data_IF_802574363701
#
_entry.id   IF_802574363701
#
_cell.length_a   1.000
_cell.length_b   1.000
_cell.length_c   1.000
_cell.angle_alpha   90.00
_cell.angle_beta   90.00
_cell.angle_gamma   90.00
#
_symmetry.space_group_name_H-M   'P 1'
#
loop_
_entity.id
_entity.type
_entity.pdbx_description
1 polymer ?
#
# COMPACT_ATOMS: atom_id res chain seq x y z
N UNK A 1 15.96 -7.86 4.55
CA UNK A 1 14.05 -7.92 4.30
C UNK A 1 13.65 -9.67 4.04
N UNK A 2 12.42 -9.04 4.28
CA UNK A 2 11.19 -10.34 4.37
C UNK A 2 10.75 -10.89 2.78
N UNK A 3 10.66 -12.12 2.94
CA UNK A 3 10.40 -12.18 1.29
C UNK A 3 9.30 -13.19 1.60
N UNK A 4 7.91 -13.07 0.41
CA UNK A 4 6.77 -14.03 0.66
C UNK A 4 6.42 -14.43 -0.66
N UNK A 5 5.79 -15.87 -0.46
CA UNK A 5 5.67 -16.53 -1.75
C UNK A 5 4.29 -16.70 -2.36
N UNK A 6 3.95 -16.91 -3.42
CA UNK A 6 2.47 -17.02 -3.36
C UNK A 6 2.34 -18.25 -3.14
N UNK A 7 0.90 -17.79 -2.19
CA UNK A 7 0.27 -19.19 -1.75
C UNK A 7 -0.57 -19.32 -3.10
N UNK A 8 -1.31 -20.54 -2.44
CA UNK A 8 -2.08 -21.36 -4.01
C UNK A 8 -3.39 -21.12 -3.12
N UNK A 9 -4.48 -20.76 -3.90
CA UNK A 9 -6.04 -20.41 -3.33
C UNK A 9 -6.44 -21.56 -2.87
N UNK A 10 -6.32 -22.87 -2.95
CA UNK A 10 -6.76 -24.03 -2.35
C UNK A 10 -5.88 -24.15 -0.73
N UNK A 11 -4.41 -23.74 -0.94
CA UNK A 11 -3.94 -24.33 0.55
C UNK A 11 -4.11 -22.93 1.06
N UNK A 12 -4.67 -22.27 1.05
CA UNK A 12 -5.73 -20.69 1.85
C UNK A 12 -6.47 -21.31 2.53
N UNK A 13 -7.59 -22.14 2.18
CA UNK A 13 -8.55 -22.54 2.21
C UNK A 13 -8.75 -23.76 2.93
N UNK A 14 -7.13 -23.80 3.87
CA UNK A 14 -6.99 -25.01 5.02
C UNK A 14 -6.05 -24.06 6.10
N UNK A 15 -5.35 -22.53 5.68
CA UNK A 15 -4.73 -21.97 6.67
C UNK A 15 -5.14 -21.36 7.90
N UNK A 16 -4.70 -22.01 8.94
CA UNK A 16 -4.73 -21.33 10.38
C UNK A 16 -4.77 -20.06 10.52
N UNK A 17 -5.17 -19.26 11.34
CA UNK A 17 -5.15 -17.91 11.79
C UNK A 17 -3.53 -17.36 11.59
N UNK A 18 -2.39 -18.24 12.41
CA UNK A 18 -1.46 -17.82 12.47
C UNK A 18 -0.42 -17.80 10.80
N UNK A 19 -1.21 -18.96 10.11
CA UNK A 19 -0.59 -19.19 8.65
C UNK A 19 -0.84 -17.99 7.77
N UNK A 20 -2.26 -17.66 7.85
CA UNK A 20 -2.81 -16.56 7.11
C UNK A 20 -1.88 -15.01 7.67
N UNK A 21 -1.83 -15.26 8.47
CA UNK A 21 -1.07 -13.24 9.21
C UNK A 21 0.64 -13.70 8.70
N UNK A 22 0.86 -14.88 9.07
CA UNK A 22 2.57 -15.05 8.60
C UNK A 22 2.77 -14.80 6.57
N UNK A 23 1.75 -15.42 6.14
CA UNK A 23 1.65 -15.47 4.16
C UNK A 23 1.53 -13.55 4.27
N UNK A 24 0.12 -13.27 4.56
CA UNK A 24 -0.26 -12.25 4.20
C UNK A 24 -0.26 -10.74 4.98
N UNK A 25 -0.22 -10.60 6.24
CA UNK A 25 -0.28 -9.47 7.29
C UNK A 25 1.53 -9.21 7.22
N UNK A 26 1.60 -7.85 7.29
CA UNK A 26 2.86 -7.41 7.27
C UNK A 26 2.75 -6.31 8.89
N UNK A 27 3.82 -6.36 9.67
CA UNK A 27 4.17 -5.56 10.52
C UNK A 27 5.36 -5.14 11.11
N UNK A 28 5.14 -3.69 11.76
CA UNK A 28 6.27 -3.26 12.49
C UNK A 28 7.10 -2.44 11.30
N UNK A 29 6.09 -1.57 10.52
CA UNK A 29 6.39 -1.03 9.20
C UNK A 29 7.75 -0.01 9.71
N UNK A 30 7.60 0.26 11.21
CA UNK A 30 8.04 1.94 11.51
C UNK A 30 8.69 1.63 12.23
N UNK A 31 10.62 2.00 12.60
CA UNK A 31 11.19 1.87 13.34
C UNK A 31 11.91 2.70 13.12
N UNK A 32 12.38 3.34 14.31
CA UNK A 32 13.62 4.41 13.82
C UNK A 32 14.67 4.14 13.10
N UNK A 33 15.15 5.17 12.34
CA UNK A 33 16.39 5.02 11.49
C UNK A 33 16.60 3.26 10.55
N UNK A 34 15.31 2.82 10.42
CA UNK A 34 15.48 1.61 9.40
C UNK A 34 14.65 1.38 8.18
N UNK A 35 14.92 0.50 7.43
CA UNK A 35 14.04 0.20 5.86
C UNK A 35 13.62 -1.24 6.54
N UNK A 36 12.12 -1.39 6.88
CA UNK A 36 11.45 -2.38 6.77
C UNK A 36 11.05 -2.75 5.31
N UNK A 37 11.48 -4.27 4.85
CA UNK A 37 11.37 -4.25 3.48
C UNK A 37 10.19 -5.74 3.35
N UNK A 38 9.61 -5.81 2.14
CA UNK A 38 8.58 -6.86 2.54
C UNK A 38 8.34 -6.99 0.78
N UNK A 39 9.13 -8.08 0.20
CA UNK A 39 8.69 -8.56 -1.32
C UNK A 39 7.74 -9.58 -1.22
N UNK A 40 7.07 -9.31 -2.39
CA UNK A 40 6.00 -10.10 -2.41
C UNK A 40 6.02 -10.84 -3.89
N UNK A 41 6.01 -12.68 -4.00
CA UNK A 41 5.89 -13.08 -5.17
C UNK A 41 4.95 -12.89 -5.77
N UNK A 42 3.74 -12.47 -5.35
CA UNK A 42 2.54 -12.17 -5.85
C UNK A 42 2.78 -10.74 -6.63
N UNK A 43 2.85 -10.54 -8.19
CA UNK A 43 3.07 -9.74 -8.48
C UNK A 43 4.10 -8.72 -8.62
N UNK A 44 5.75 -9.79 -8.07
CA UNK A 44 6.31 -8.95 -7.40
C UNK A 44 6.33 -7.95 -7.21
N UNK A 45 5.38 -7.22 -6.12
CA UNK A 45 5.10 -6.37 -5.05
C UNK A 45 6.06 -5.99 -4.26
N UNK A 46 6.48 -5.01 -4.13
CA UNK A 46 7.74 -5.11 -2.58
C UNK A 46 6.99 -3.73 -2.31
N UNK A 47 6.75 -3.64 -0.25
CA UNK A 47 6.40 -2.81 0.34
C UNK A 47 7.53 -2.78 1.19
N UNK A 48 7.35 -1.64 2.01
CA UNK A 48 8.28 -0.62 2.85
C UNK A 48 7.94 0.15 3.70
N UNK A 49 8.34 0.36 4.81
CA UNK A 49 8.21 1.34 5.61
C UNK A 49 9.13 1.57 6.48
N UNK A 50 9.65 3.31 5.99
CA UNK A 50 10.59 4.07 6.25
C UNK A 50 10.65 5.19 7.40
N UNK A 51 10.95 5.19 8.17
CA UNK A 51 11.15 6.17 9.74
C UNK A 51 12.58 6.61 10.12
N UNK A 52 12.91 7.95 8.99
CA UNK A 52 14.31 8.41 9.24
C UNK A 52 13.96 9.12 10.60
N UNK A 53 14.62 9.51 11.91
CA UNK A 53 14.96 10.07 13.01
C UNK A 53 15.94 10.84 13.65
N UNK A 54 17.05 10.09 13.51
CA UNK A 54 18.52 10.73 13.76
C UNK A 54 19.56 10.56 12.64
N UNK A 55 19.25 10.26 11.78
CA UNK A 55 19.88 10.26 9.72
C UNK A 55 19.02 10.05 9.02
N UNK A 56 19.73 10.32 7.53
CA UNK A 56 18.93 9.95 6.81
C UNK A 56 19.06 9.01 6.27
N UNK A 57 18.49 8.29 5.40
CA UNK A 57 17.91 6.91 5.31
C UNK A 57 18.29 6.62 3.66
N UNK A 58 18.90 5.73 3.14
CA UNK A 58 18.72 5.11 2.11
C UNK A 58 17.27 4.29 1.97
N UNK A 59 17.21 4.33 0.79
CA UNK A 59 16.09 3.18 0.22
C UNK A 59 16.86 1.85 0.44
N UNK A 60 17.87 1.74 0.20
CA UNK A 60 18.09 0.21 -0.07
C UNK A 60 19.41 -0.25 1.38
N UNK A 61 19.29 1.11 2.71
CA UNK A 61 19.86 0.62 3.55
C UNK A 61 19.41 -1.29 4.34
N UNK A 62 20.51 -1.77 4.52
CA UNK A 62 20.16 -2.97 4.85
C UNK A 62 19.89 -4.64 4.49
N UNK A 63 19.76 -3.68 2.70
CA UNK A 63 19.20 -4.79 1.42
C UNK A 63 20.41 -5.14 0.46
N UNK A 64 20.32 -6.31 0.27
CA UNK A 64 21.23 -6.64 -0.73
C UNK A 64 20.77 -6.67 -2.30
N UNK A 65 20.85 -5.78 -2.23
CA UNK A 65 19.76 -5.56 -3.95
C UNK A 65 20.26 -6.25 -5.04
N UNK A 66 21.54 -7.24 -5.16
CA UNK A 66 22.04 -7.89 -5.82
C UNK A 66 21.41 -9.18 -5.90
N UNK A 67 21.43 -9.85 -4.98
CA UNK A 67 21.21 -10.93 -4.20
C UNK A 67 19.26 -10.88 -4.18
N UNK A 68 19.03 -9.38 -3.58
CA UNK A 68 16.92 -9.87 -3.98
C UNK A 68 16.53 -9.56 -5.42
N UNK A 69 16.86 -8.62 -6.32
CA UNK A 69 16.17 -8.21 -7.16
C UNK A 69 17.22 -8.33 -8.58
N UNK A 70 18.33 -8.83 -8.40
CA UNK A 70 19.59 -9.22 -9.85
C UNK A 70 19.67 -7.86 -9.92
N UNK A 71 20.01 -6.76 -9.92
CA UNK A 71 20.16 -4.96 -9.69
C UNK A 71 21.11 -4.83 -9.37
N UNK A 72 21.61 -3.44 -9.52
CA UNK A 72 22.50 -2.46 -9.04
C UNK A 72 21.95 -1.82 -8.04
N UNK A 73 20.94 -1.04 -8.36
CA UNK A 73 19.76 -0.67 -7.29
C UNK A 73 18.86 -0.82 -7.34
N UNK A 74 17.67 -0.39 -6.42
CA UNK A 74 16.44 -1.03 -6.65
C UNK A 74 15.72 -0.79 -7.42
N UNK A 75 15.76 0.50 -8.11
CA UNK A 75 14.94 1.50 -9.32
C UNK A 75 15.23 1.08 -10.59
N UNK A 76 16.13 0.30 -10.66
CA UNK A 76 16.80 0.16 -11.76
C UNK A 76 15.76 -0.57 -12.86
N UNK A 77 15.05 -1.07 -12.42
CA UNK A 77 13.62 -2.05 -13.01
C UNK A 77 12.43 -1.74 -12.65
N UNK A 78 12.31 -0.71 -11.39
CA UNK A 78 10.86 -0.72 -10.66
C UNK A 78 10.64 0.87 -10.61
N UNK A 79 9.62 1.43 -10.68
CA UNK A 79 8.76 2.32 -10.29
C UNK A 79 8.05 2.51 -9.02
N UNK A 80 8.35 3.06 -8.29
CA UNK A 80 7.98 3.05 -6.92
C UNK A 80 6.74 4.44 -6.48
N UNK A 81 5.73 4.45 -5.60
CA UNK A 81 4.86 5.38 -4.94
C UNK A 81 5.52 5.58 -3.51
N UNK A 82 5.12 6.43 -3.15
CA UNK A 82 5.79 6.79 -1.59
C UNK A 82 4.59 8.05 -1.18
N UNK A 83 4.09 7.37 0.36
CA UNK A 83 3.23 8.25 1.00
C UNK A 83 3.89 8.96 2.45
N UNK A 84 3.82 10.04 2.73
CA UNK A 84 4.01 10.28 3.92
C UNK A 84 3.23 10.33 5.30
N UNK A 85 3.34 9.50 5.90
CA UNK A 85 2.04 9.20 7.20
C UNK A 85 2.51 9.27 8.57
N UNK A 86 3.48 10.42 8.67
CA UNK A 86 3.95 10.88 9.66
C UNK A 86 4.14 12.45 9.87
N UNK A 87 5.11 13.15 10.70
CA UNK A 87 5.66 14.63 10.33
C UNK A 87 6.15 14.92 9.36
N UNK A 88 6.45 16.11 9.10
CA UNK A 88 7.38 16.72 8.07
C UNK A 88 8.32 16.13 7.41
N UNK A 89 8.91 15.21 6.19
CA UNK A 89 10.12 15.08 5.86
C UNK A 89 10.59 15.81 4.16
N UNK A 90 11.37 15.05 4.13
CA UNK A 90 11.49 14.68 2.70
C UNK A 90 12.08 13.48 2.09
N UNK A 91 12.15 13.50 0.41
CA UNK A 91 13.10 12.49 -0.10
C UNK A 91 13.89 13.28 -1.16
N UNK A 92 15.16 12.78 -0.92
CA UNK A 92 15.77 12.94 -1.97
C UNK A 92 15.83 11.90 -2.87
N UNK A 93 15.82 12.51 -4.40
CA UNK A 93 16.26 11.74 -5.76
C UNK A 93 17.07 11.98 -6.75
N UNK A 94 18.56 11.38 -6.84
CA UNK A 94 19.62 11.89 -7.39
C UNK A 94 19.68 13.42 -7.10
N UNK A 95 20.12 13.84 -5.80
CA UNK A 95 20.16 15.10 -5.26
C UNK A 95 18.83 16.00 -5.56
N UNK A 96 18.05 15.54 -6.06
CA UNK A 96 16.41 16.25 -6.20
C UNK A 96 15.73 16.17 -5.04
N UNK A 97 15.46 17.47 -4.18
CA UNK A 97 14.82 17.25 -2.94
C UNK A 97 13.13 17.57 -3.15
N UNK A 98 12.21 16.62 -2.08
CA UNK A 98 10.90 16.60 -2.39
C UNK A 98 10.32 17.01 -0.98
N UNK A 99 10.14 18.23 0.02
CA UNK A 99 9.26 18.22 0.99
C UNK A 99 8.37 17.55 0.67
N UNK A 100 7.62 16.68 2.07
CA UNK A 100 6.48 16.01 2.14
C UNK A 100 5.77 16.26 2.97
N UNK A 101 5.01 17.01 3.31
CA UNK A 101 3.51 16.79 4.17
C UNK A 101 3.07 15.94 4.53
N UNK A 102 2.52 15.43 5.86
CA UNK A 102 1.53 14.46 6.15
C UNK A 102 0.33 14.55 4.75
N UNK A 103 0.63 12.82 4.26
CA UNK A 103 -0.76 12.60 3.17
C UNK A 103 -0.23 12.80 1.45
N UNK A 104 1.05 13.63 1.34
CA UNK A 104 1.82 13.86 0.39
C UNK A 104 1.84 12.63 -0.02
N UNK A 105 1.83 12.23 -1.65
CA UNK A 105 2.34 11.37 -2.23
C UNK A 105 3.88 11.63 -3.43
N UNK A 106 4.94 10.79 -3.38
CA UNK A 106 5.60 11.19 -4.32
C UNK A 106 5.66 9.96 -5.69
N UNK A 107 5.23 9.61 -6.74
CA UNK A 107 5.69 8.99 -7.72
C UNK A 107 7.52 9.39 -8.18
N UNK A 108 7.87 7.85 -8.37
CA UNK A 108 9.43 7.70 -8.73
C UNK A 108 9.16 6.57 -9.27
N UNK A 109 9.99 7.57 -10.99
CA UNK A 109 10.14 6.18 -11.97
C UNK A 109 11.38 5.62 -11.88
N UNK A 110 11.47 4.84 -12.89
CA UNK A 110 12.59 3.67 -12.79
C UNK A 110 13.79 4.54 -13.16
N UNK A 111 14.89 3.93 -12.77
CA UNK A 111 16.45 4.26 -13.35
C UNK A 111 17.02 5.55 -12.38
N UNK A 112 16.36 5.69 -11.37
CA UNK A 112 17.16 6.78 -10.11
C UNK A 112 17.86 5.83 -9.57
N UNK A 113 19.14 6.15 -9.10
CA UNK A 113 19.78 5.53 -8.22
C UNK A 113 19.90 5.69 -6.80
N UNK A 114 20.02 7.02 -6.71
CA UNK A 114 19.99 6.95 -5.43
C UNK A 114 18.91 7.88 -4.45
N UNK A 115 17.89 7.56 -3.57
CA UNK A 115 17.09 7.73 -2.99
C UNK A 115 16.93 7.52 -1.15
N UNK A 116 16.79 8.55 -0.84
CA UNK A 116 16.86 8.44 0.68
C UNK A 116 15.86 9.81 0.98
N UNK A 117 15.98 9.30 2.52
CA UNK A 117 14.44 9.92 2.94
C UNK A 117 15.06 10.47 4.29
N UNK A 118 14.20 11.73 4.80
CA UNK A 118 14.79 12.29 6.06
C UNK A 118 13.49 13.21 6.87
N UNK A 119 13.69 13.10 7.86
CA UNK A 119 12.52 14.29 9.04
C UNK A 119 12.58 15.39 8.93
N UNK A 120 12.15 16.24 8.99
CA UNK A 120 12.29 17.83 9.30
C UNK A 120 12.61 17.99 11.05
N UNK A 121 11.83 16.77 11.55
CA UNK A 121 11.49 16.87 13.14
C UNK A 121 12.05 15.58 14.04
N UNK A 122 13.08 15.04 14.65
CA UNK A 122 13.13 13.75 15.33
C UNK A 122 12.04 13.79 16.31
N UNK A 123 11.76 14.94 17.14
CA UNK A 123 10.20 14.65 18.04
C UNK A 123 9.03 13.94 16.95
N UNK A 124 8.98 14.70 15.74
CA UNK A 124 7.91 14.33 14.88
C UNK A 124 8.63 13.68 13.85
N UNK A 125 8.85 12.27 13.88
CA UNK A 125 9.63 11.93 12.57
C UNK A 125 8.85 11.68 11.56
N UNK A 126 8.89 11.87 10.29
CA UNK A 126 8.37 11.18 9.00
C UNK A 126 7.82 10.05 9.21
N UNK A 127 7.20 9.16 8.42
CA UNK A 127 6.82 7.77 8.43
C UNK A 127 6.23 7.84 6.73
N UNK A 128 7.75 7.38 6.02
CA UNK A 128 6.97 7.09 4.64
C UNK A 128 6.48 5.41 4.46
N UNK A 129 5.13 5.55 3.66
CA UNK A 129 5.01 4.51 3.47
C UNK A 129 5.08 4.11 1.82
N UNK A 130 6.22 2.92 1.07
CA UNK A 130 6.19 3.12 -0.26
C UNK A 130 6.17 1.34 -0.76
N UNK A 131 5.24 1.17 -1.64
CA UNK A 131 5.12 0.34 -2.60
C UNK A 131 5.73 0.54 -3.56
N UNK A 132 6.67 -0.75 -4.38
CA UNK A 132 7.36 -1.11 -5.78
C UNK A 132 6.65 -1.96 -6.75
N UNK A 133 6.99 -1.56 -7.89
CA UNK A 133 6.37 -2.58 -9.14
C UNK A 133 7.41 -2.61 -9.90
N UNK A 134 7.70 -3.96 -10.71
CA UNK A 134 8.68 -3.60 -11.81
C UNK A 134 8.24 -2.86 -13.23
N UNK A 135 9.01 -2.50 -13.45
CA UNK A 135 8.81 -1.17 -15.20
C UNK A 135 9.73 -1.65 -15.71
N UNK A 136 8.93 -0.83 -17.09
CA UNK A 136 9.58 -1.17 -18.68
C UNK A 136 9.80 -0.33 -19.54
N UNK A 137 9.65 1.32 -18.59
CA UNK A 137 9.97 2.23 -19.21
C UNK A 137 9.69 3.57 -18.22
N UNK A 138 10.59 4.58 -18.63
CA UNK A 138 10.71 5.65 -17.56
C UNK A 138 9.83 6.57 -17.79
N UNK A 139 8.83 6.80 -16.96
CA UNK A 139 8.05 8.19 -17.09
C UNK A 139 8.80 9.81 -16.50
N UNK A 140 8.16 10.31 -15.73
CA UNK A 140 8.27 11.68 -15.00
C UNK A 140 7.90 11.14 -13.61
N UNK A 141 9.31 11.59 -12.82
CA UNK A 141 8.72 11.22 -11.31
C UNK A 141 8.04 12.84 -10.93
N UNK A 142 7.20 12.56 -9.83
CA UNK A 142 6.01 13.08 -9.68
C UNK A 142 5.48 13.82 -8.72
N UNK A 143 5.58 14.43 -8.08
CA UNK A 143 5.23 15.13 -6.01
C UNK A 143 3.64 15.61 -6.61
N UNK A 144 2.70 14.98 -5.94
CA UNK A 144 1.51 14.80 -5.79
C UNK A 144 0.74 15.56 -4.17
N UNK A 145 0.58 16.69 -4.44
CA UNK A 145 0.14 16.95 -2.86
C UNK A 145 -1.17 16.55 -2.25
N UNK A 146 -1.68 16.78 -0.86
CA UNK A 146 -2.47 15.68 -0.64
C UNK A 146 -3.68 16.35 -0.96
N UNK A 147 -3.59 17.79 -0.93
CA UNK A 147 -4.43 18.79 -1.01
C UNK A 147 -5.12 18.63 -2.87
N UNK A 148 -4.15 18.46 -3.73
CA UNK A 148 -4.26 18.24 -5.04
C UNK A 148 -4.74 16.87 -5.68
N UNK A 149 -4.94 16.01 -4.71
CA UNK A 149 -5.70 14.94 -4.92
C UNK A 149 -6.71 14.47 -5.73
N UNK A 150 -7.10 13.57 -6.87
CA UNK A 150 -8.10 13.59 -7.70
C UNK A 150 -9.08 13.07 -6.77
N UNK A 151 -10.31 13.51 -6.26
CA UNK A 151 -11.18 13.14 -5.15
C UNK A 151 -12.55 12.60 -5.24
N UNK A 152 -12.64 11.31 -5.09
CA UNK A 152 -13.92 10.56 -5.75
C UNK A 152 -14.55 10.74 -3.81
N UNK A 153 -15.80 11.43 -3.91
CA UNK A 153 -16.93 10.74 -2.70
C UNK A 153 -17.40 9.54 -3.07
N UNK A 154 -17.76 8.61 -2.19
CA UNK A 154 -18.80 7.58 -2.89
C UNK A 154 -19.43 6.81 -1.23
N UNK A 155 -20.05 6.23 -1.22
CA UNK A 155 -21.33 5.67 -0.05
C UNK A 155 -21.65 6.44 0.36
N UNK A 156 -22.43 6.05 1.37
CA UNK A 156 -23.67 6.95 2.50
C UNK A 156 -23.44 6.13 3.91
N UNK A 157 -24.80 7.36 4.33
CA UNK A 157 -24.25 6.80 5.83
C UNK A 157 -25.42 5.69 6.19
N UNK A 158 -26.24 5.26 5.72
CA UNK A 158 -27.07 4.13 5.93
C UNK A 158 -26.78 2.69 5.99
N UNK A 159 -25.73 3.00 4.91
CA UNK A 159 -24.87 1.57 4.66
C UNK A 159 -23.16 1.43 5.56
N UNK A 160 -22.98 2.60 6.30
CA UNK A 160 -22.02 3.01 6.79
C UNK A 160 -20.86 2.66 6.25
N UNK A 161 -20.90 2.94 4.50
CA UNK A 161 -19.42 3.30 4.02
C UNK A 161 -19.59 4.76 3.48
N UNK A 162 -19.78 5.90 3.76
CA UNK A 162 -19.72 7.12 3.01
C UNK A 162 -17.87 7.51 3.60
N UNK A 163 -16.93 7.75 2.41
CA UNK A 163 -15.91 7.32 1.89
C UNK A 163 -15.51 8.61 1.40
N UNK A 164 -13.95 8.70 0.97
CA UNK A 164 -13.39 9.41 -0.13
C UNK A 164 -12.14 8.90 -0.79
N UNK A 165 -12.24 8.79 -1.67
CA UNK A 165 -10.77 7.78 -2.17
C UNK A 165 -10.08 9.07 -2.96
N UNK A 166 -9.28 9.11 -2.61
CA UNK A 166 -7.75 10.20 -2.89
C UNK A 166 -7.22 9.42 -3.55
N UNK A 167 -7.22 9.78 -5.18
CA UNK A 167 -6.70 9.07 -6.63
C UNK A 167 -5.26 9.72 -6.18
N UNK A 168 -4.13 9.14 -6.72
CA UNK A 168 -2.54 9.83 -6.58
C UNK A 168 -1.93 8.97 -7.91
N UNK A 169 -1.77 7.94 -7.78
CA UNK A 169 -0.96 7.27 -8.72
C UNK A 169 -2.17 6.81 -9.42
N UNK A 170 -2.41 7.20 -10.34
CA UNK A 170 -3.59 6.53 -11.31
C UNK A 170 -3.69 6.93 -12.62
N UNK A 171 -4.45 6.04 -13.73
CA UNK A 171 -4.55 6.71 -15.00
C UNK A 171 -5.11 7.47 -15.62
N UNK A 172 -5.61 8.22 -14.59
CA UNK A 172 -6.57 9.47 -15.00
C UNK A 172 -5.64 10.75 -14.80
N UNK A 173 -4.84 10.39 -13.52
CA UNK A 173 -3.77 11.74 -12.95
C UNK A 173 -2.20 11.41 -13.36
N UNK A 174 -1.33 10.10 -13.28
CA UNK A 174 -0.21 10.33 -14.08
C UNK A 174 0.54 8.92 -14.47
N UNK A 175 1.09 8.56 -16.18
CA UNK A 175 0.85 7.17 -16.67
C UNK A 175 2.06 6.77 -15.63
N UNK A 176 2.12 5.64 -15.39
CA UNK A 176 3.02 4.41 -14.91
C UNK A 176 3.12 3.10 -15.84
N UNK A 177 4.08 2.17 -15.24
CA UNK A 177 4.45 1.30 -15.90
C UNK A 177 2.98 -0.06 -15.42
N UNK A 178 2.70 -0.03 -14.00
CA UNK A 178 1.95 -1.12 -13.32
C UNK A 178 1.23 -0.95 -12.29
N UNK A 179 2.11 0.64 -11.49
CA UNK A 179 2.05 0.64 -10.11
C UNK A 179 0.30 1.55 -9.97
N UNK A 180 -0.37 1.23 -9.32
CA UNK A 180 -1.74 2.12 -9.23
C UNK A 180 -1.58 2.60 -7.62
N UNK A 181 -1.71 3.33 -6.73
CA UNK A 181 -1.57 3.95 -5.60
C UNK A 181 -2.46 4.56 -5.25
N UNK A 182 -3.43 4.95 -4.26
CA UNK A 182 -3.99 5.83 -3.47
C UNK A 182 -4.56 5.93 -2.03
N UNK A 183 -5.50 6.88 -1.37
CA UNK A 183 -5.51 6.61 -0.26
C UNK A 183 -7.52 6.78 -0.06
N UNK A 184 -8.11 6.06 0.65
CA UNK A 184 -9.22 6.19 1.02
C UNK A 184 -9.31 6.47 2.87
N UNK A 185 -10.29 7.31 2.65
CA UNK A 185 -10.82 8.23 4.17
C UNK A 185 -12.37 8.03 4.26
N UNK A 186 -12.78 6.85 5.50
CA UNK A 186 -13.69 6.49 6.00
C UNK A 186 -14.37 7.99 6.49
N UNK A 187 -15.29 8.27 6.58
CA UNK A 187 -16.13 9.12 7.43
C UNK A 187 -16.53 9.03 9.04
N UNK A 188 -16.51 9.38 9.54
CA UNK A 188 -17.11 9.16 11.14
C UNK A 188 -18.27 8.57 10.99
N UNK A 189 -18.23 7.36 11.74
CA UNK A 189 -20.03 6.79 11.43
C UNK A 189 -19.72 5.67 10.20
N UNK A 190 -18.35 5.81 9.65
CA UNK A 190 -18.45 4.57 8.28
C UNK A 190 -17.41 3.57 8.60
N UNK A 191 -17.65 2.41 8.93
CA UNK A 191 -16.74 1.44 9.43
C UNK A 191 -16.80 -0.04 7.46
N UNK A 192 -17.25 0.18 6.69
CA UNK A 192 -16.78 -0.49 5.54
C UNK A 192 -16.18 0.03 4.81
N UNK A 193 -15.21 -0.70 3.72
CA UNK A 193 -14.49 -0.05 2.53
C UNK A 193 -14.59 -1.32 1.58
N UNK A 194 -15.07 -1.11 0.41
CA UNK A 194 -14.72 -2.21 -0.35
C UNK A 194 -16.05 -2.85 -0.64
N UNK A 195 -16.75 -2.83 -0.09
CA UNK A 195 -18.32 -3.31 -0.09
C UNK A 195 -19.08 -2.98 -0.87
N UNK A 196 -19.47 -3.31 -1.44
CA UNK A 196 -19.13 -4.53 -2.06
C UNK A 196 -18.22 -5.04 -2.31
N UNK A 197 -17.76 -6.54 -2.13
CA UNK A 197 -16.22 -6.72 -2.73
C UNK A 197 -16.30 -7.22 -4.00
N UNK A 198 -14.99 -7.33 -4.51
CA UNK A 198 -14.48 -7.48 -5.89
C UNK A 198 -12.84 -8.61 -5.40
N UNK A 199 -13.15 -9.09 -6.91
CA UNK A 199 -11.51 -10.10 -7.34
C UNK A 199 -11.23 -9.08 -8.96
N UNK A 200 -9.85 -9.18 -8.92
CA UNK A 200 -9.57 -8.70 -10.63
C UNK A 200 -8.27 -9.52 -10.68
N UNK A 201 -8.44 -10.37 -11.70
CA UNK A 201 -7.75 -11.75 -11.96
C UNK A 201 -6.28 -11.03 -12.36
N UNK A 202 -6.15 -9.87 -12.87
CA UNK A 202 -4.59 -9.48 -13.94
C UNK A 202 -3.83 -8.74 -13.01
N UNK A 203 -4.75 -8.07 -11.68
CA UNK A 203 -3.80 -7.56 -10.68
C UNK A 203 -3.66 -8.14 -8.93
N UNK A 204 -2.69 -7.88 -8.20
CA UNK A 204 -3.02 -7.84 -6.73
C UNK A 204 -3.08 -6.94 -6.15
N UNK A 205 -3.31 -6.62 -5.10
CA UNK A 205 -3.28 -5.36 -4.01
C UNK A 205 -2.91 -5.64 -2.88
N UNK A 206 -2.24 -4.39 -2.19
CA UNK A 206 -1.94 -4.12 -0.82
C UNK A 206 -2.83 -3.01 -0.24
N UNK A 207 -3.18 -3.76 0.90
CA UNK A 207 -4.35 -2.60 1.90
C UNK A 207 -2.94 -2.23 3.07
N UNK A 208 -3.29 -0.94 3.26
CA UNK A 208 -2.11 -0.66 4.37
C UNK A 208 -3.30 0.42 5.61
N UNK A 209 -3.45 -0.07 6.81
CA UNK A 209 -4.84 0.38 7.09
C UNK A 209 -3.90 1.22 7.92
N UNK A 210 -4.40 2.88 8.46
CA UNK A 210 -3.92 3.70 9.33
C UNK A 210 -4.81 4.91 9.63
N UNK A 211 -4.69 5.86 10.80
CA UNK A 211 -5.64 6.85 11.51
C UNK A 211 -6.35 5.79 12.13
N UNK A 212 -6.16 4.85 13.00
CA UNK A 212 -6.90 3.54 13.72
C UNK A 212 -6.70 3.76 14.97
N UNK A 213 -7.78 4.21 15.60
CA UNK A 213 -7.20 4.40 17.70
C UNK A 213 -6.89 3.51 18.07
N UNK A 214 -6.08 3.58 19.24
CA UNK A 214 -5.14 2.51 19.79
C UNK A 214 -6.07 1.12 20.04
N UNK A 215 -7.39 1.22 21.02
CA UNK A 215 -8.59 0.38 21.22
C UNK A 215 -9.30 -0.17 20.13
N UNK A 216 -8.98 0.40 18.60
CA UNK A 216 -9.57 -0.50 17.68
C UNK A 216 -9.16 -0.89 16.99
N UNK A 217 -10.06 -1.43 15.72
CA UNK A 217 -9.07 -2.44 14.87
C UNK A 217 -10.19 -2.62 13.22
N UNK A 218 -9.26 -2.85 12.44
CA UNK A 218 -9.99 -3.60 11.19
C UNK A 218 -9.97 -4.71 10.80
N UNK A 219 -11.12 -5.58 10.44
CA UNK A 219 -11.21 -6.76 10.15
C UNK A 219 -11.15 -6.80 8.83
N UNK A 220 -10.02 -7.15 7.96
CA UNK A 220 -9.38 -7.02 7.04
C UNK A 220 -10.26 -8.69 6.24
N UNK A 221 -11.13 -8.68 5.42
CA UNK A 221 -11.66 -9.48 4.76
C UNK A 221 -11.05 -10.29 3.49
N UNK A 222 -10.33 -11.23 3.27
CA UNK A 222 -9.73 -11.96 2.43
C UNK A 222 -10.29 -13.37 1.69
N UNK A 223 -9.64 -14.21 0.51
CA UNK A 223 -9.85 -15.34 0.37
C UNK A 223 -11.05 -15.49 -0.66
N UNK A 224 -11.44 -16.63 -1.41
CA UNK A 224 -12.43 -16.52 -2.49
C UNK A 224 -13.83 -16.18 -1.78
N UNK A 225 -14.87 -15.35 -2.76
CA UNK A 225 -15.95 -15.00 -2.25
C UNK A 225 -16.57 -15.85 -1.31
N UNK A 226 -16.74 -17.42 -1.36
CA UNK A 226 -17.57 -18.48 -1.54
C UNK A 226 -16.57 -19.07 -0.11
N UNK A 227 -15.55 -18.41 0.28
CA UNK A 227 -14.96 -19.07 1.43
C UNK A 227 -13.75 -17.76 1.97
N UNK A 228 -14.47 -16.83 2.90
CA UNK A 228 -13.73 -15.42 3.38
C UNK A 228 -12.98 -16.33 4.73
N UNK A 229 -11.99 -15.68 4.79
CA UNK A 229 -11.57 -15.79 5.99
C UNK A 229 -11.43 -13.52 6.47
N UNK A 230 -10.80 -13.51 8.04
CA UNK A 230 -10.60 -12.18 8.09
C UNK A 230 -9.08 -12.30 8.86
N UNK A 231 -8.24 -11.26 8.57
CA UNK A 231 -7.39 -10.88 9.33
C UNK A 231 -7.26 -9.58 9.92
N UNK A 232 -7.28 -9.49 11.56
CA UNK A 232 -7.24 -8.53 12.07
C UNK A 232 -6.58 -7.54 12.11
N UNK A 233 -6.27 -6.32 11.66
CA UNK A 233 -5.05 -5.06 11.37
C UNK A 233 -5.55 -4.06 12.65
N UNK A 234 -4.20 -3.59 13.04
CA UNK A 234 -3.89 -2.72 13.77
C UNK A 234 -3.43 -1.49 12.91
N UNK A 235 -2.88 -0.16 13.66
CA UNK A 235 -2.60 0.88 12.79
C UNK A 235 -1.47 0.57 12.52
N UNK A 236 -1.13 0.98 11.64
CA UNK A 236 -0.02 0.72 10.14
C UNK A 236 0.56 -0.66 9.97
N UNK A 237 -0.62 -1.69 9.88
CA UNK A 237 -0.50 -3.00 9.38
C UNK A 237 -0.51 -2.80 8.08
N UNK A 238 -0.36 -3.57 7.01
CA UNK A 238 -0.36 -3.93 5.68
C UNK A 238 -0.72 -5.14 5.85
N UNK A 239 -1.76 -5.60 4.07
CA UNK A 239 -1.96 -6.95 4.28
C UNK A 239 -1.85 -6.98 2.60
N UNK A 240 -1.45 -8.11 2.00
CA UNK A 240 -1.35 -8.62 0.64
C UNK A 240 -2.65 -9.26 0.44
N UNK A 241 -3.57 -8.88 -0.77
CA UNK A 241 -4.28 -9.24 -1.31
C UNK A 241 -3.64 -10.11 -3.06
N UNK A 242 -4.10 -11.29 -3.02
CA UNK A 242 -3.71 -11.98 -4.46
C UNK A 242 -4.59 -11.85 -5.59
N UNK A 243 -4.71 -11.84 -6.44
CA UNK A 243 -5.24 -11.60 -7.47
C UNK A 243 -7.34 -12.59 -7.55
N UNK A 244 -6.59 -13.53 -6.88
CA UNK A 244 -8.30 -14.30 -6.68
C UNK A 244 -8.84 -14.29 -5.03
N UNK A 245 -8.17 -12.99 -4.09
CA UNK A 245 -8.48 -13.10 -3.38
C UNK A 245 -9.42 -11.84 -3.22
N UNK A 246 -10.90 -11.42 -2.20
CA UNK A 246 -11.55 -10.33 -1.90
C UNK A 246 -10.71 -9.46 -1.07
N UNK A 247 -10.66 -8.12 -1.10
CA UNK A 247 -10.11 -7.59 -0.06
C UNK A 247 -11.14 -6.76 0.56
N UNK A 248 -12.01 -6.49 1.29
CA UNK A 248 -12.42 -5.31 2.08
C UNK A 248 -12.47 -5.70 3.45
N UNK A 249 -12.77 -4.27 3.92
CA UNK A 249 -12.52 -4.26 5.76
C UNK A 249 -13.46 -4.09 5.95
N UNK A 250 -14.03 -3.94 7.58
CA UNK A 250 -14.71 -3.65 8.60
C UNK A 250 -14.40 -3.35 9.65
N UNK A 251 -14.13 -1.96 10.19
CA UNK A 251 -13.57 -1.25 11.58
C UNK A 251 -14.14 -1.22 12.91
N UNK A 252 -13.61 -1.32 13.95
CA UNK A 252 -14.41 -1.01 14.74
C UNK A 252 -15.06 0.74 15.20
N UNK A 253 -13.87 1.83 14.18
CA UNK A 253 -14.44 2.46 14.36
C UNK A 253 -14.15 3.32 12.44
N UNK A 254 -14.51 4.25 12.31
CA UNK A 254 -13.44 4.44 11.08
C UNK A 254 -11.76 4.70 10.71
N UNK A 255 -11.51 4.79 10.07
CA UNK A 255 -10.39 4.68 9.35
C UNK A 255 -9.65 5.12 7.76
N UNK A 256 -8.48 5.31 8.11
CA UNK A 256 -7.64 5.29 6.37
C UNK A 256 -7.05 4.08 5.78
N UNK A 257 -7.35 4.00 5.24
CA UNK A 257 -6.28 3.06 4.28
C UNK A 257 -5.75 3.44 2.64
N UNK A 258 -4.38 2.93 2.52
CA UNK A 258 -3.65 3.10 1.54
C UNK A 258 -4.22 2.16 0.49
N UNK A 259 -4.59 2.17 -0.30
CA UNK A 259 -4.53 0.52 -1.66
C UNK A 259 -3.42 1.23 -2.45
N UNK A 260 -2.79 0.07 -2.70
CA UNK A 260 -1.69 -0.14 -3.72
C UNK A 260 -1.97 -1.40 -4.56
N UNK A 261 -1.73 -1.15 -5.71
CA UNK A 261 -2.12 -2.54 -6.90
C UNK A 261 -0.99 -2.49 -8.10
N UNK A 262 -0.94 -3.72 -8.51
CA UNK A 262 0.18 -4.16 -9.17
C UNK A 262 0.16 -5.19 -10.75
N UNK A 263 0.09 -4.98 -11.08
CA UNK A 263 -0.07 -5.69 -12.42
C UNK A 263 -0.92 -5.29 -13.93
N UNK A 264 -1.80 -5.61 -14.29
CA UNK A 264 -2.45 -4.99 -15.20
C UNK A 264 -3.38 -4.09 -15.33
N UNK A 265 -2.62 -2.22 -14.78
CA UNK A 265 -3.67 -1.69 -14.38
C UNK A 265 -4.30 -0.50 -15.77
N UNK A 266 -4.86 -1.08 -16.40
CA UNK A 266 -4.75 -0.15 -17.92
C UNK A 266 -6.11 -0.41 -17.90
N UNK A 267 -7.09 -0.70 -16.84
CA UNK A 267 -8.41 -0.26 -16.45
C UNK A 267 -9.05 -0.51 -14.77
N UNK A 268 -8.89 0.54 -14.82
CA UNK A 268 -9.26 0.62 -12.87
C UNK A 268 -10.45 -0.42 -12.87
N UNK A 269 -11.62 0.19 -13.33
CA UNK A 269 -12.73 -0.58 -12.88
C UNK A 269 -13.25 -1.83 -13.86
N UNK A 270 -11.61 -2.46 -14.08
CA UNK A 270 -11.88 -4.05 -14.00
C UNK A 270 -12.02 -4.87 -12.92
N UNK A 271 -13.18 -4.83 -12.41
CA UNK A 271 -13.64 -5.95 -11.37
C UNK A 271 -14.60 -6.35 -11.56
N UNK A 272 -14.38 -8.09 -10.71
CA UNK A 272 -15.49 -8.97 -11.05
C UNK A 272 -16.03 -8.96 -9.60
N UNK A 273 -17.31 -7.85 -9.33
CA UNK A 273 -17.92 -7.61 -8.27
C UNK A 273 -18.79 -8.87 -8.04
N UNK A 274 -19.00 -8.81 -6.60
CA UNK A 274 -20.21 -9.83 -5.79
C UNK A 274 -20.89 -9.48 -5.04
N UNK A 275 -21.99 -10.12 -4.96
CA UNK A 275 -23.10 -9.12 -4.04
C UNK A 275 -22.75 -10.01 -2.55
N UNK A 276 -23.50 -8.97 -2.03
CA UNK A 276 -22.97 -9.49 0.06
C UNK A 276 -23.51 -10.92 0.10
N UNK A 277 -24.60 -10.77 -0.70
CA UNK A 277 -25.33 -12.00 -0.60
C UNK A 277 -24.63 -13.84 -0.92
N UNK A 278 -24.02 -13.50 -1.94
CA UNK A 278 -23.03 -14.04 -2.75
C UNK A 278 -21.92 -15.13 -1.40
N UNK A 279 -21.57 -14.29 -0.53
CA UNK A 279 -20.44 -14.77 0.05
C UNK A 279 -20.76 -15.58 0.99
N UNK A 280 -19.90 -16.08 1.80
CA UNK A 280 -19.65 -17.08 2.40
C UNK A 280 -18.36 -16.95 3.63
#
# INVERSE_FOLDING_TARGET
MDIRYSAHPNDFARYTTEEIRKEFLITDLYQPDTVKATYSHVDRMLVMGIMPVNEVVPMDKDIDVWHNFGTSFILERREAGVFNLGGKGFITVDGTRYDMGYGDCLYITMGHKDVQFGSCDPENPAKFYLTSAPAHKAYKTTFLSFENAQKRPLGDEKNANKRVINQFIHPDVLPTCQLLMGLTQLAPGSVWNTMPSHTHERRMEVYTYFEIPEDNVVMHFMGKPQETRNVVMHNFDAVISPSWSIHSGCGTSNYTFIWAMCGENMAFDDMDSFSPSDMK
#
